data_IF_509375426509
#
_entry.id   IF_509375426509
#
_cell.length_a   1.000
_cell.length_b   1.000
_cell.length_c   1.000
_cell.angle_alpha   90.00
_cell.angle_beta   90.00
_cell.angle_gamma   90.00
#
_symmetry.space_group_name_H-M   'P 1'
#
loop_
_entity.id
_entity.type
_entity.pdbx_description
1 polymer ?
#
# COMPACT_ATOMS: atom_id res chain seq x y z
N UNK A 1 19.63 13.12 -16.90
CA UNK A 1 19.48 11.76 -16.36
C UNK A 1 18.20 11.01 -17.25
N UNK A 2 18.57 9.90 -17.71
CA UNK A 2 17.60 9.59 -18.24
C UNK A 2 16.66 8.37 -17.52
N UNK A 3 15.41 8.48 -17.86
CA UNK A 3 14.39 7.23 -16.80
C UNK A 3 15.49 5.96 -16.72
N UNK A 4 16.09 5.15 -18.09
CA UNK A 4 16.95 3.82 -17.96
C UNK A 4 18.27 4.09 -16.71
N UNK A 5 18.90 4.89 -16.25
CA UNK A 5 19.60 5.09 -15.37
C UNK A 5 19.08 5.24 -14.45
N UNK A 6 18.21 6.25 -14.25
CA UNK A 6 17.60 6.53 -12.55
C UNK A 6 16.83 4.72 -12.20
N UNK A 7 16.26 4.07 -13.26
CA UNK A 7 15.48 2.92 -12.81
C UNK A 7 16.71 1.72 -12.32
N UNK A 8 17.88 2.01 -12.80
CA UNK A 8 19.95 1.02 -12.70
C UNK A 8 20.10 1.59 -11.34
N UNK A 9 20.01 2.59 -11.00
CA UNK A 9 20.80 3.28 -9.64
C UNK A 9 19.24 2.84 -8.54
N UNK A 10 18.39 2.96 -9.43
CA UNK A 10 17.07 2.58 -8.01
C UNK A 10 17.61 1.01 -7.65
N UNK A 11 17.64 0.12 -8.63
CA UNK A 11 17.78 -1.19 -8.63
C UNK A 11 18.91 -1.52 -7.91
N UNK A 12 19.77 -0.55 -8.05
CA UNK A 12 21.71 -1.32 -7.07
C UNK A 12 20.90 -0.49 -5.52
N UNK A 13 20.23 0.35 -5.52
CA UNK A 13 20.17 0.59 -4.38
C UNK A 13 19.35 0.04 -3.24
N UNK A 14 18.70 -0.74 -3.63
CA UNK A 14 17.92 -2.12 -3.18
C UNK A 14 18.77 -3.21 -2.83
N UNK A 15 19.52 -3.64 -3.50
CA UNK A 15 20.55 -4.52 -3.30
C UNK A 15 21.69 -4.01 -2.35
N UNK A 16 22.16 -3.08 -2.48
CA UNK A 16 22.76 -2.26 -1.43
C UNK A 16 22.97 -2.86 0.44
N UNK A 17 23.72 -3.63 0.70
CA UNK A 17 23.73 -3.59 2.33
C UNK A 17 23.39 -2.20 3.33
N UNK A 18 22.70 -2.74 4.22
CA UNK A 18 22.29 -1.14 4.88
C UNK A 18 22.59 -0.10 4.99
N UNK A 19 24.25 -0.68 5.52
CA UNK A 19 25.55 0.74 5.93
C UNK A 19 25.71 1.15 4.59
N UNK A 20 25.91 0.55 3.66
CA UNK A 20 26.31 1.37 2.18
C UNK A 20 25.15 2.19 1.72
N UNK A 21 23.53 2.41 1.98
CA UNK A 21 22.73 2.88 1.47
C UNK A 21 22.69 4.28 1.60
N UNK A 22 23.75 5.14 2.98
CA UNK A 22 23.59 5.64 3.31
C UNK A 22 24.55 6.82 2.25
N UNK A 23 25.62 6.08 2.14
CA UNK A 23 26.67 6.94 1.17
C UNK A 23 26.37 6.79 0.24
N UNK A 24 25.63 5.96 -0.35
CA UNK A 24 24.78 6.16 -2.11
C UNK A 24 23.78 7.23 -2.09
N UNK A 25 23.34 7.25 -1.23
CA UNK A 25 22.41 8.65 -0.99
C UNK A 25 23.40 9.59 -0.86
N UNK A 26 24.14 10.06 0.41
CA UNK A 26 25.05 11.24 -0.03
C UNK A 26 26.00 11.21 -1.20
N UNK A 27 26.10 10.50 -1.94
CA UNK A 27 26.94 10.33 -3.38
C UNK A 27 26.06 11.11 -4.13
N UNK A 28 25.13 10.40 -4.21
CA UNK A 28 23.84 10.92 -5.44
C UNK A 28 23.45 12.35 -5.12
N UNK A 29 23.15 12.97 -3.92
CA UNK A 29 22.72 14.32 -3.59
C UNK A 29 24.44 15.53 -3.36
N UNK A 30 25.28 14.73 -3.18
CA UNK A 30 27.05 15.75 -3.97
C UNK A 30 26.47 15.68 -5.34
N UNK A 31 26.11 15.41 -6.22
CA UNK A 31 26.04 15.16 -8.00
C UNK A 31 24.43 16.09 -8.03
N UNK A 32 23.80 16.43 -6.76
CA UNK A 32 22.61 17.11 -7.48
C UNK A 32 20.95 16.33 -7.69
N UNK A 33 21.35 14.96 -7.68
CA UNK A 33 20.48 14.17 -8.19
C UNK A 33 19.16 13.99 -7.25
N UNK A 34 18.17 14.04 -6.96
CA UNK A 34 16.72 13.62 -6.60
C UNK A 34 16.52 12.17 -6.62
N UNK A 35 16.88 11.46 -5.61
CA UNK A 35 16.32 10.29 -5.40
C UNK A 35 14.89 9.90 -5.08
N UNK A 36 14.46 10.70 -4.39
CA UNK A 36 12.87 10.80 -4.43
C UNK A 36 12.40 10.62 -6.08
N UNK A 37 12.51 11.27 -6.79
CA UNK A 37 11.56 11.21 -7.69
C UNK A 37 12.14 9.62 -8.94
N UNK A 38 13.00 8.98 -8.17
CA UNK A 38 13.18 7.92 -8.97
C UNK A 38 12.10 7.02 -9.11
N UNK A 39 12.36 6.13 -10.08
CA UNK A 39 11.01 5.05 -10.37
C UNK A 39 11.35 3.87 -9.53
N UNK A 40 10.25 3.29 -8.35
CA UNK A 40 10.12 2.53 -7.72
C UNK A 40 10.69 1.23 -8.66
N UNK A 41 11.90 0.22 -8.34
CA UNK A 41 12.13 -1.14 -9.14
C UNK A 41 10.62 -2.03 -8.76
N UNK A 42 10.54 -2.59 -9.64
CA UNK A 42 9.66 -3.89 -9.69
C UNK A 42 10.72 -5.28 -9.57
N UNK A 43 10.62 -6.30 -8.91
CA UNK A 43 11.58 -7.67 -8.94
C UNK A 43 12.63 -7.70 -8.69
N UNK A 44 13.09 -7.27 -7.58
CA UNK A 44 14.44 -7.10 -6.65
C UNK A 44 14.17 -7.92 -5.87
N UNK A 45 14.94 -8.84 -5.82
CA UNK A 45 14.95 -9.96 -4.92
C UNK A 45 16.01 -9.64 -3.66
N UNK A 46 15.38 -9.90 -2.37
CA UNK A 46 16.23 -9.65 -1.52
C UNK A 46 16.23 -10.53 0.08
N UNK A 47 18.19 -10.66 0.05
CA UNK A 47 18.28 -11.87 1.23
C UNK A 47 17.58 -12.11 2.42
N UNK A 48 16.64 -10.70 3.02
CA UNK A 48 16.36 -10.59 4.18
C UNK A 48 14.30 -10.40 4.06
N UNK A 49 13.84 -10.48 2.79
CA UNK A 49 12.38 -10.04 2.43
C UNK A 49 11.48 -10.35 3.63
N UNK A 50 11.76 -11.65 4.14
CA UNK A 50 10.40 -12.13 4.40
C UNK A 50 10.29 -12.18 5.97
N UNK A 51 11.57 -11.47 7.04
CA UNK A 51 11.30 -11.14 8.05
C UNK A 51 10.85 -10.00 8.47
N UNK A 52 10.31 -9.53 9.26
CA UNK A 52 9.95 -8.87 9.56
C UNK A 52 10.75 -8.23 10.26
N UNK A 53 10.49 -6.16 10.28
CA UNK A 53 11.09 -5.10 10.95
C UNK A 53 10.77 -5.21 12.77
N UNK A 54 11.59 -4.89 13.25
CA UNK A 54 10.83 -4.33 14.58
C UNK A 54 9.45 -3.87 14.74
N UNK A 55 9.81 -3.23 13.82
CA UNK A 55 8.47 -2.10 13.85
C UNK A 55 6.92 -2.68 13.27
N UNK A 56 7.10 -3.65 12.59
CA UNK A 56 6.20 -4.99 12.20
C UNK A 56 5.92 -5.52 13.23
N UNK A 57 7.19 -6.28 13.82
CA UNK A 57 6.86 -7.59 14.75
C UNK A 57 5.90 -6.94 15.90
N UNK A 58 6.24 -5.59 16.24
CA UNK A 58 5.42 -4.91 17.33
C UNK A 58 4.04 -4.46 17.14
N UNK A 59 4.05 -4.35 15.82
CA UNK A 59 2.73 -4.00 15.63
C UNK A 59 1.73 -5.33 15.02
N UNK A 60 2.31 -6.89 15.11
CA UNK A 60 1.80 -7.93 14.72
C UNK A 60 1.82 -8.61 16.20
N UNK A 61 2.55 -8.06 16.85
CA UNK A 61 2.06 -8.74 18.46
C UNK A 61 0.60 -7.69 18.90
N UNK A 62 0.61 -6.40 18.67
CA UNK A 62 -0.43 -5.47 19.12
C UNK A 62 -1.45 -6.30 18.12
N UNK A 63 -1.76 -6.64 17.07
CA UNK A 63 -2.71 -7.34 16.59
C UNK A 63 -3.03 -8.27 17.22
N UNK A 64 -2.47 -9.50 17.19
CA UNK A 64 -2.66 -10.57 17.98
C UNK A 64 -3.40 -10.33 19.74
N UNK A 65 -3.42 -9.37 20.24
CA UNK A 65 -3.88 -8.79 21.30
C UNK A 65 -5.42 -8.16 21.08
N UNK A 66 -5.56 -7.79 20.23
CA UNK A 66 -6.75 -7.00 20.00
C UNK A 66 -6.75 -6.99 18.41
N UNK A 67 -7.46 -8.00 17.77
CA UNK A 67 -7.76 -8.40 16.71
C UNK A 67 -8.87 -7.69 16.01
N UNK A 68 -9.34 -7.09 16.73
CA UNK A 68 -10.97 -6.17 16.24
C UNK A 68 -10.47 -4.51 16.34
N UNK A 69 -8.89 -4.42 16.52
CA UNK A 69 -8.48 -3.01 16.69
C UNK A 69 -8.12 -2.51 15.41
N UNK A 70 -8.94 -1.04 14.88
CA UNK A 70 -8.32 -0.32 13.89
C UNK A 70 -7.51 1.01 14.18
N UNK A 71 -6.92 0.68 15.38
CA UNK A 71 -5.99 1.65 16.28
C UNK A 71 -5.12 2.23 15.32
N UNK A 72 -4.30 1.18 14.08
CA UNK A 72 -3.48 1.56 13.17
C UNK A 72 -3.83 1.41 11.77
N UNK A 73 -4.87 1.92 11.49
CA UNK A 73 -5.81 2.01 10.37
C UNK A 73 -5.65 3.50 9.68
N UNK A 74 -4.84 3.97 8.84
CA UNK A 74 -4.69 5.33 8.31
C UNK A 74 -5.78 5.12 6.98
N UNK A 75 -7.29 5.36 7.37
CA UNK A 75 -7.82 5.43 6.13
C UNK A 75 -8.25 6.59 5.80
N UNK A 76 -7.77 6.88 4.34
CA UNK A 76 -7.88 8.15 3.59
C UNK A 76 -9.44 8.20 2.53
N UNK A 77 -9.76 9.53 2.31
CA UNK A 77 -10.85 9.02 1.87
C UNK A 77 -10.61 10.36 0.49
N UNK A 78 -11.35 10.48 -0.78
CA UNK A 78 -10.58 11.11 -1.99
C UNK A 78 -12.16 11.79 -2.46
N UNK A 79 -12.69 12.56 -2.71
CA UNK A 79 -13.83 13.27 -3.69
C UNK A 79 -13.00 13.71 -5.00
N UNK A 80 -13.90 12.76 -5.68
CA UNK A 80 -13.92 12.83 -7.53
C UNK A 80 -14.96 13.44 -8.03
N UNK A 81 -14.46 15.05 -8.70
CA UNK A 81 -15.67 15.38 -9.42
C UNK A 81 -15.89 15.00 -10.82
N UNK A 82 -17.11 14.90 -11.56
CA UNK A 82 -17.50 14.44 -12.51
C UNK A 82 -17.78 13.11 -12.73
N UNK A 83 -17.74 12.30 -14.41
CA UNK A 83 -17.81 10.75 -14.61
C UNK A 83 -16.54 10.29 -14.20
N UNK A 84 -16.69 9.27 -13.73
CA UNK A 84 -15.84 8.07 -12.82
C UNK A 84 -15.82 7.06 -14.01
N UNK A 85 -14.38 6.79 -14.82
CA UNK A 85 -14.51 6.08 -15.97
C UNK A 85 -13.91 4.58 -14.37
N UNK A 86 -15.16 3.81 -14.22
CA UNK A 86 -15.11 2.65 -13.26
C UNK A 86 -14.04 1.81 -14.25
N UNK A 87 -13.87 1.10 -14.97
CA UNK A 87 -12.89 0.39 -16.14
C UNK A 87 -11.53 0.74 -15.66
N UNK A 88 -11.41 2.22 -15.83
CA UNK A 88 -10.15 2.37 -16.05
C UNK A 88 -9.58 2.61 -14.70
N UNK A 89 -10.33 2.94 -13.40
CA UNK A 89 -10.08 2.95 -11.85
C UNK A 89 -9.16 1.42 -11.71
N UNK A 90 -10.59 0.49 -11.94
CA UNK A 90 -10.29 -0.61 -11.50
C UNK A 90 -8.98 -1.42 -12.44
N UNK A 91 -8.55 -1.20 -13.61
CA UNK A 91 -7.43 -1.21 -14.47
C UNK A 91 -5.96 -0.85 -13.53
N UNK A 92 -6.46 0.66 -12.99
CA UNK A 92 -5.05 1.74 -12.37
C UNK A 92 -5.11 0.71 -10.60
N UNK A 93 -5.96 0.12 -10.12
CA UNK A 93 -5.55 -0.32 -9.04
C UNK A 93 -4.71 -2.03 -9.26
N UNK A 94 -5.25 -2.56 -9.97
CA UNK A 94 -4.67 -3.70 -10.45
C UNK A 94 -3.57 -3.45 -10.71
N UNK A 95 -3.24 -2.56 -12.07
CA UNK A 95 -1.19 -2.24 -12.01
C UNK A 95 -0.60 -1.59 -10.87
N UNK A 96 -0.88 -1.19 -9.74
CA UNK A 96 -0.38 -0.55 -8.48
C UNK A 96 -0.03 -1.50 -7.76
N UNK A 97 -1.18 -2.92 -7.56
CA UNK A 97 -0.76 -3.93 -6.53
C UNK A 97 -0.29 -4.60 -7.40
N UNK A 98 0.14 -5.09 -8.76
CA UNK A 98 1.12 -5.62 -9.50
C UNK A 98 2.11 -5.09 -9.25
N UNK A 99 2.32 -3.64 -9.13
CA UNK A 99 3.88 -3.32 -9.45
C UNK A 99 4.62 -3.30 -7.98
N UNK A 100 3.25 -2.98 -6.89
CA UNK A 100 4.08 -2.57 -5.68
C UNK A 100 3.95 -3.46 -4.23
N UNK A 101 4.66 -4.72 -4.41
CA UNK A 101 4.79 -6.13 -3.19
C UNK A 101 4.33 -5.72 -2.11
N UNK A 102 4.00 -4.36 -1.16
CA UNK A 102 4.14 -4.17 -0.47
C UNK A 102 2.30 -4.33 -0.35
N UNK A 103 1.72 -3.96 -1.46
CA UNK A 103 0.22 -4.12 -0.87
C UNK A 103 -0.28 -5.13 -1.30
N UNK A 104 0.44 -6.37 -1.48
CA UNK A 104 -0.04 -7.38 -1.46
C UNK A 104 1.04 -8.69 -0.46
N UNK A 105 1.43 -7.76 0.42
CA UNK A 105 2.04 -8.30 1.55
C UNK A 105 1.31 -8.81 2.54
N UNK A 106 1.44 -10.14 2.93
CA UNK A 106 0.17 -10.55 3.97
C UNK A 106 1.75 -11.31 5.42
N UNK A 107 1.01 -10.93 6.34
CA UNK A 107 1.76 -11.91 7.85
C UNK A 107 1.30 -12.73 8.17
N UNK A 108 1.74 -14.15 8.36
CA UNK A 108 2.07 -15.51 9.09
C UNK A 108 2.41 -16.14 9.81
N UNK A 109 2.05 -16.47 10.66
CA UNK A 109 3.33 -17.43 11.55
C UNK A 109 3.41 -18.97 10.50
N UNK A 110 4.46 -18.95 10.62
CA UNK A 110 5.33 -20.03 10.30
C UNK A 110 5.31 -21.25 11.32
N UNK A 111 5.94 -22.86 11.50
CA UNK A 111 6.03 -23.93 12.06
C UNK A 111 6.66 -23.59 13.11
N UNK A 112 7.44 -22.86 13.57
CA UNK A 112 8.18 -22.43 14.51
C UNK A 112 7.74 -21.06 15.42
N UNK A 113 6.14 -20.71 15.14
CA UNK A 113 5.39 -19.65 15.45
C UNK A 113 6.35 -18.16 15.35
N UNK A 114 7.10 -18.56 14.18
CA UNK A 114 8.27 -17.08 14.03
C UNK A 114 7.26 -16.39 13.00
N UNK A 115 6.82 -14.79 13.03
CA UNK A 115 5.94 -14.30 12.36
C UNK A 115 7.07 -13.78 10.87
N UNK A 116 6.51 -14.34 9.20
CA UNK A 116 7.03 -13.96 8.61
C UNK A 116 5.90 -13.24 7.19
N UNK A 117 6.45 -12.16 6.28
CA UNK A 117 5.91 -11.87 5.41
C UNK A 117 5.60 -12.86 4.26
N UNK A 118 4.77 -12.53 3.76
CA UNK A 118 4.35 -13.47 2.11
C UNK A 118 3.94 -12.86 1.23
N UNK A 119 3.96 -12.93 -0.12
CA UNK A 119 3.19 -12.47 -0.67
C UNK A 119 1.59 -13.47 -0.92
N UNK A 120 0.57 -12.13 -1.02
CA UNK A 120 -0.71 -12.99 -1.29
C UNK A 120 -1.36 -12.97 -2.64
N UNK A 121 -1.72 -13.31 -3.05
CA UNK A 121 -2.26 -13.28 -5.06
C UNK A 121 -3.42 -12.60 -5.36
N UNK A 122 -4.28 -12.52 -4.29
CA UNK A 122 -5.88 -12.58 -4.26
C UNK A 122 -6.07 -11.12 -4.89
N UNK A 123 -6.92 -11.24 -5.90
CA UNK A 123 -7.67 -9.79 -6.51
C UNK A 123 -8.18 -8.83 -5.87
N UNK A 124 -8.07 -7.77 -6.25
CA UNK A 124 -8.73 -6.29 -5.56
C UNK A 124 -10.09 -6.97 -5.68
N UNK A 125 -10.91 -6.63 -4.78
CA UNK A 125 -12.07 -6.48 -4.62
C UNK A 125 -12.36 -4.80 -4.04
N UNK A 126 -13.10 -4.59 -5.38
CA UNK A 126 -13.74 -2.70 -5.25
C UNK A 126 -15.12 -2.57 -4.77
N UNK A 127 -15.13 -2.65 -3.61
CA UNK A 127 -17.13 -2.67 -3.44
C UNK A 127 -17.57 -1.43 -3.98
N UNK A 128 -18.71 -1.04 -4.56
CA UNK A 128 -19.77 0.11 -5.10
C UNK A 128 -20.67 0.09 -4.32
N UNK A 129 -20.51 1.51 -3.71
CA UNK A 129 -22.43 1.73 -3.65
C UNK A 129 -23.07 3.42 -3.91
N UNK A 130 -24.18 2.88 -4.21
CA UNK A 130 -24.87 4.22 -4.09
C UNK A 130 -25.43 4.95 -2.86
N UNK A 131 -25.00 6.07 -3.22
CA UNK A 131 -25.54 7.07 -2.21
C UNK A 131 -26.29 7.90 -2.80
N UNK A 132 -26.62 8.36 -3.45
CA UNK A 132 -27.42 9.06 -4.00
C UNK A 132 -29.01 9.27 -3.50
N UNK A 133 -29.44 8.72 -2.72
CA UNK A 133 -30.88 8.30 -2.31
C UNK A 133 -30.57 8.93 -0.27
N UNK A 134 -29.65 9.14 -0.09
CA UNK A 134 -29.02 9.84 1.08
C UNK A 134 -29.27 10.90 1.37
N UNK A 135 -29.59 11.76 2.57
CA UNK A 135 -29.87 12.92 2.65
C UNK A 135 -28.19 13.79 2.55
N UNK A 136 -28.34 14.51 2.09
CA UNK A 136 -27.27 15.95 1.89
C UNK A 136 -26.09 15.78 3.27
N UNK A 137 -26.53 15.95 4.12
CA UNK A 137 -25.95 15.82 5.48
C UNK A 137 -25.00 14.53 5.51
N UNK A 138 -25.90 13.40 5.45
CA UNK A 138 -25.17 12.42 5.37
C UNK A 138 -24.28 11.78 4.22
N UNK A 139 -24.39 12.44 3.10
CA UNK A 139 -23.44 12.24 2.19
C UNK A 139 -21.94 12.70 2.42
N UNK A 140 -22.30 13.71 3.56
CA UNK A 140 -20.71 14.43 3.53
C UNK A 140 -20.16 13.97 5.17
N UNK A 141 -21.03 13.04 5.61
CA UNK A 141 -20.54 12.86 7.37
C UNK A 141 -19.66 12.40 7.53
N UNK A 142 -18.46 12.24 7.75
CA UNK A 142 -16.98 11.65 8.41
C UNK A 142 -17.66 9.94 8.53
N UNK A 143 -18.53 9.87 8.92
CA UNK A 143 -19.03 8.57 9.61
C UNK A 143 -19.69 7.00 8.53
N UNK A 144 -19.75 7.94 6.93
CA UNK A 144 -20.67 7.05 5.87
C UNK A 144 -19.40 6.45 5.62
N UNK A 145 -18.58 6.27 6.49
CA UNK A 145 -17.48 5.56 5.46
C UNK A 145 -16.66 4.18 6.67
N UNK A 146 -17.63 3.82 7.02
CA UNK A 146 -17.28 3.51 8.75
C UNK A 146 -17.16 1.77 8.54
N UNK A 147 -16.23 1.18 7.51
CA UNK A 147 -16.07 -0.13 7.14
C UNK A 147 -14.26 -0.13 7.47
N UNK A 148 -13.24 1.08 8.66
CA UNK A 148 -12.45 0.44 8.70
C UNK A 148 -11.88 -0.32 10.30
N UNK A 149 -12.78 -1.07 10.76
CA UNK A 149 -12.67 -1.46 11.91
C UNK A 149 -12.39 -3.35 11.46
N UNK A 150 -12.03 -3.88 10.23
CA UNK A 150 -12.14 -5.26 9.68
C UNK A 150 -10.68 -5.26 9.31
N UNK A 151 -9.90 -5.17 9.47
CA UNK A 151 -8.54 -6.08 8.97
C UNK A 151 -8.90 -7.20 7.86
N UNK A 152 -8.53 -7.45 6.59
CA UNK A 152 -8.54 -8.85 5.97
C UNK A 152 -10.35 -9.13 5.62
N UNK A 153 -11.09 -8.49 5.46
CA UNK A 153 -12.05 -9.09 4.97
C UNK A 153 -12.58 -8.19 3.64
N UNK A 154 -12.12 -8.71 2.20
CA UNK A 154 -12.68 -7.62 1.34
C UNK A 154 -14.34 -7.88 0.48
N UNK A 155 -14.89 -7.50 1.85
CA UNK A 155 -16.56 -7.33 1.30
C UNK A 155 -17.00 -6.10 2.00
N UNK A 156 -17.07 -5.08 1.63
CA UNK A 156 -18.32 -3.96 2.15
C UNK A 156 -16.83 -2.91 2.60
N UNK A 157 -17.08 -1.77 1.13
CA UNK A 157 -16.48 -0.73 1.35
C UNK A 157 -16.88 0.11 -0.12
N UNK A 158 -17.89 0.88 0.52
CA UNK A 158 -18.70 2.36 -0.70
C UNK A 158 -17.34 2.20 -1.56
N UNK A 159 -16.76 3.08 -2.27
CA UNK A 159 -16.15 3.53 -3.45
C UNK A 159 -17.79 4.57 -4.16
N UNK A 160 -17.95 5.84 -4.23
CA UNK A 160 -19.17 6.94 -4.36
C UNK A 160 -18.56 7.10 -6.36
N UNK A 161 -19.91 7.40 -6.68
CA UNK A 161 -19.98 7.97 -8.17
C UNK A 161 -21.00 9.10 -7.94
N UNK A 162 -20.40 10.23 -8.06
CA UNK A 162 -21.70 11.64 -8.50
C UNK A 162 -21.64 11.41 -10.08
N UNK A 163 -23.03 11.08 -10.07
CA UNK A 163 -23.66 11.15 -11.18
C UNK A 163 -24.26 12.59 -11.47
N UNK A 164 -23.33 13.81 -12.13
CA UNK A 164 -24.81 14.62 -12.91
C UNK A 164 -25.36 13.94 -14.02
#
# INVERSE_FOLDING_TARGET
MNAEDSLKLARRFIGLPLEKRQLFLQALQKEGVDFSRFPIPAGVEVEDRKALSYAQQRMWFLWQLDPSSGAYNLPTAVRLGGRLNVSAMEQAFALLIERHETLRTVFVQDADDQPRQVPATQPLHIARADISDLPPEARNAPGCWGSTRKWWRFSQGCITRSAR
#
